data_IF_159570815003
#
_entry.id   IF_159570815003
#
_cell.length_a   1.000
_cell.length_b   1.000
_cell.length_c   1.000
_cell.angle_alpha   90.00
_cell.angle_beta   90.00
_cell.angle_gamma   90.00
#
_symmetry.space_group_name_H-M   'P 1'
#
loop_
_entity.id
_entity.type
_entity.pdbx_description
1 polymer ?
#
# COMPACT_ATOMS: atom_id res chain seq x y z
N UNK A 1 -4.78 11.94 14.17
CA UNK A 1 -5.47 13.06 14.44
C UNK A 1 -7.29 12.57 14.25
N UNK A 2 -7.69 11.51 13.95
CA UNK A 2 -8.67 10.99 13.33
C UNK A 2 -9.57 10.45 15.04
N UNK A 3 -8.70 9.91 15.49
CA UNK A 3 -8.99 8.92 16.38
C UNK A 3 -9.54 9.99 18.33
N UNK A 4 -8.75 10.97 18.01
CA UNK A 4 -9.26 12.05 18.82
C UNK A 4 -10.15 13.18 18.73
N UNK A 5 -10.82 13.13 17.74
CA UNK A 5 -12.13 13.64 17.49
C UNK A 5 -13.33 13.48 19.00
N UNK A 6 -13.72 14.82 19.02
CA UNK A 6 -14.53 15.12 20.22
C UNK A 6 -16.13 13.74 19.54
N UNK A 7 -15.93 13.54 18.44
CA UNK A 7 -17.20 12.47 18.35
C UNK A 7 -17.29 11.18 19.02
N UNK A 8 -16.25 10.90 18.43
CA UNK A 8 -15.30 9.65 19.02
C UNK A 8 -15.61 9.46 20.69
N UNK A 9 -14.33 10.57 21.27
CA UNK A 9 -14.55 10.71 22.63
C UNK A 9 -15.69 10.81 23.32
N UNK A 10 -16.95 11.52 22.62
CA UNK A 10 -18.26 10.96 23.11
C UNK A 10 -18.56 9.46 22.67
N UNK A 11 -18.75 9.27 21.47
CA UNK A 11 -19.16 7.47 21.30
C UNK A 11 -18.42 6.87 22.35
N UNK A 12 -17.09 6.76 22.14
CA UNK A 12 -16.93 6.25 23.73
C UNK A 12 -17.14 6.18 24.97
N UNK A 13 -17.86 7.39 25.82
CA UNK A 13 -18.40 7.99 26.47
C UNK A 13 -19.93 7.62 26.65
N UNK A 14 -20.51 7.16 25.42
CA UNK A 14 -21.83 6.76 25.41
C UNK A 14 -21.96 5.14 25.41
N UNK A 15 -20.66 4.33 25.76
CA UNK A 15 -20.31 3.07 25.79
C UNK A 15 -20.25 1.96 24.43
N UNK A 16 -20.27 2.98 23.23
CA UNK A 16 -20.46 2.26 22.27
C UNK A 16 -19.40 1.04 21.47
N UNK A 17 -19.38 0.31 21.20
CA UNK A 17 -18.05 -0.78 21.37
C UNK A 17 -17.07 -0.13 20.10
N UNK A 18 -15.78 -0.25 20.36
CA UNK A 18 -14.46 0.38 19.72
C UNK A 18 -14.62 -0.32 17.96
N UNK A 19 -15.41 -1.15 17.81
CA UNK A 19 -15.10 -1.96 16.34
C UNK A 19 -16.46 -1.00 15.41
N UNK A 20 -17.35 -0.89 16.31
CA UNK A 20 -18.76 0.05 15.69
C UNK A 20 -17.90 1.55 14.99
N UNK A 21 -17.41 1.83 15.98
CA UNK A 21 -16.81 3.08 16.46
C UNK A 21 -15.30 2.90 14.79
N UNK A 22 -14.73 2.61 14.97
CA UNK A 22 -14.05 2.02 13.87
C UNK A 22 -14.47 1.54 12.57
N UNK A 23 -15.63 1.00 12.34
CA UNK A 23 -16.02 0.58 10.44
C UNK A 23 -16.74 2.18 10.72
N UNK A 24 -17.78 2.43 11.25
CA UNK A 24 -18.67 3.29 11.15
C UNK A 24 -18.37 5.12 10.88
N UNK A 25 -17.10 5.39 12.08
CA UNK A 25 -16.69 6.91 12.02
C UNK A 25 -15.11 6.84 11.12
N UNK A 26 -14.07 5.56 11.76
CA UNK A 26 -12.71 6.48 11.89
C UNK A 26 -12.55 5.57 10.10
N UNK A 27 -12.81 4.48 9.43
CA UNK A 27 -12.52 3.49 8.17
C UNK A 27 -12.91 5.16 7.05
N UNK A 28 -14.33 5.31 7.10
CA UNK A 28 -14.80 6.37 5.96
C UNK A 28 -14.50 7.77 6.13
N UNK A 29 -13.16 8.11 7.28
CA UNK A 29 -12.96 9.48 7.48
C UNK A 29 -11.39 9.37 6.86
N UNK A 30 -11.08 8.05 7.29
CA UNK A 30 -9.53 8.30 6.92
C UNK A 30 -9.20 7.60 5.23
N UNK A 31 -10.59 6.95 4.66
CA UNK A 31 -10.22 6.19 3.51
C UNK A 31 -9.58 7.55 2.13
N UNK A 32 -9.84 8.73 2.02
CA UNK A 32 -9.58 9.71 1.20
C UNK A 32 -7.92 9.96 1.58
N UNK A 33 -7.77 9.93 2.37
CA UNK A 33 -6.08 10.18 3.30
C UNK A 33 -5.44 8.79 2.34
N UNK A 34 -5.99 7.77 2.63
CA UNK A 34 -5.40 6.34 2.80
C UNK A 34 -4.91 6.72 1.34
N UNK A 35 -6.39 6.16 0.30
CA UNK A 35 -6.02 6.71 -1.00
C UNK A 35 -5.22 7.56 -1.73
N UNK A 36 -5.21 8.43 -1.75
CA UNK A 36 -3.99 9.16 -1.80
C UNK A 36 -2.34 9.02 -1.17
N UNK A 37 -2.11 8.61 -0.29
CA UNK A 37 -1.09 7.66 -0.20
C UNK A 37 -0.58 6.75 -0.81
N UNK A 38 -1.90 6.08 -1.00
CA UNK A 38 -1.65 4.75 -1.70
C UNK A 38 -0.91 4.78 -3.19
N UNK A 39 -1.48 6.04 -4.17
CA UNK A 39 -1.83 6.57 -4.83
C UNK A 39 -0.10 7.03 -5.29
N UNK A 40 0.42 7.69 -4.22
CA UNK A 40 2.24 8.18 -3.78
C UNK A 40 2.83 6.57 -4.06
N UNK A 41 2.85 6.08 -2.68
CA UNK A 41 2.98 4.69 -3.07
C UNK A 41 3.45 4.08 -3.48
N UNK A 42 2.24 3.38 -4.02
CA UNK A 42 2.13 2.43 -5.27
C UNK A 42 3.11 2.14 -6.56
N UNK A 43 3.45 3.23 -7.04
CA UNK A 43 4.45 3.70 -7.98
C UNK A 43 6.26 3.20 -7.64
N UNK A 44 6.13 4.08 -6.65
CA UNK A 44 7.67 3.76 -5.30
C UNK A 44 7.60 2.53 -5.63
N UNK A 45 6.80 1.87 -4.51
CA UNK A 45 7.67 0.51 -4.08
C UNK A 45 7.31 -0.60 -5.51
N UNK A 46 6.92 -0.21 -6.80
CA UNK A 46 6.51 -1.26 -7.83
C UNK A 46 8.08 -0.81 -8.46
N UNK A 47 8.26 0.57 -8.65
CA UNK A 47 10.00 0.63 -8.79
C UNK A 47 10.85 0.01 -8.26
N UNK A 48 10.88 0.16 -7.15
CA UNK A 48 11.67 -0.15 -6.25
C UNK A 48 11.81 -1.75 -6.51
N UNK A 49 10.93 -2.52 -6.08
CA UNK A 49 11.02 -3.64 -6.68
C UNK A 49 11.40 -4.13 -8.08
N UNK A 50 11.07 -3.89 -9.51
CA UNK A 50 11.57 -3.74 -10.49
C UNK A 50 12.96 -3.31 -10.64
N UNK A 51 13.39 -1.96 -9.66
CA UNK A 51 14.94 -2.28 -10.11
C UNK A 51 15.92 -3.79 -9.11
N UNK A 52 15.84 -3.49 -8.07
CA UNK A 52 15.83 -4.53 -7.22
C UNK A 52 15.81 -6.13 -8.15
N UNK A 53 14.79 -6.72 -8.51
CA UNK A 53 14.75 -7.45 -9.43
C UNK A 53 15.60 -7.31 -10.66
N UNK A 54 15.38 -6.38 -11.57
CA UNK A 54 16.59 -5.90 -12.72
C UNK A 54 18.06 -6.44 -12.48
N UNK A 55 18.33 -5.63 -11.43
CA UNK A 55 19.84 -6.19 -10.89
C UNK A 55 20.14 -7.52 -10.27
N UNK A 56 19.28 -8.29 -9.85
CA UNK A 56 19.18 -9.57 -9.49
C UNK A 56 19.25 -9.60 -8.09
N UNK A 57 18.60 -8.68 -7.31
CA UNK A 57 18.04 -8.22 -5.87
C UNK A 57 16.83 -9.38 -5.62
N UNK A 58 16.43 -8.94 -6.25
CA UNK A 58 14.70 -9.16 -6.13
C UNK A 58 14.33 -11.05 -6.31
N UNK A 59 13.22 -10.86 -6.47
CA UNK A 59 13.01 -12.37 -6.14
C UNK A 59 13.49 -13.31 -7.02
N UNK A 60 13.55 -14.67 -6.47
CA UNK A 60 14.36 -15.51 -7.92
C UNK A 60 13.16 -16.04 -8.61
N UNK A 61 13.62 -16.90 -9.31
CA UNK A 61 12.95 -17.25 -10.28
C UNK A 61 12.27 -18.40 -9.38
N UNK A 62 11.08 -18.78 -9.40
CA UNK A 62 10.02 -18.88 -10.87
C UNK A 62 9.29 -17.79 -10.68
N UNK A 63 8.37 -16.86 -9.76
CA UNK A 63 7.88 -15.85 -9.67
C UNK A 63 8.63 -15.01 -10.57
N UNK A 64 7.82 -14.72 -11.85
CA UNK A 64 7.81 -13.50 -13.21
C UNK A 64 7.77 -12.24 -12.41
N UNK A 65 8.90 -11.64 -11.89
CA UNK A 65 8.78 -10.33 -11.44
C UNK A 65 8.62 -8.92 -12.72
N UNK A 66 7.92 -7.85 -12.57
CA UNK A 66 8.39 -6.99 -13.77
C UNK A 66 9.64 -6.55 -13.93
N UNK A 67 10.60 -6.68 -12.85
CA UNK A 67 12.14 -6.21 -13.31
C UNK A 67 12.92 -7.13 -13.99
N UNK A 68 12.49 -8.44 -13.82
CA UNK A 68 13.05 -9.55 -14.28
C UNK A 68 12.59 -9.89 -15.79
N UNK A 69 11.33 -9.98 -15.87
CA UNK A 69 11.61 -9.66 -17.32
C UNK A 69 11.40 -8.66 -18.12
N UNK A 70 11.63 -7.55 -17.93
CA UNK A 70 12.56 -6.68 -18.74
C UNK A 70 13.74 -7.05 -18.75
N UNK A 71 14.33 -7.93 -17.86
CA UNK A 71 16.28 -7.52 -18.31
C UNK A 71 16.04 -8.74 -19.28
N UNK A 72 15.02 -9.72 -19.03
CA UNK A 72 15.50 -10.91 -20.17
C UNK A 72 14.59 -10.23 -21.43
N UNK A 73 13.98 -9.71 -21.83
CA UNK A 73 13.49 -8.54 -22.76
C UNK A 73 14.79 -7.84 -23.38
N UNK A 74 15.48 -7.09 -22.40
CA UNK A 74 16.53 -6.80 -23.38
C UNK A 74 17.72 -7.97 -23.54
N UNK A 75 18.14 -8.96 -23.14
CA UNK A 75 18.68 -9.83 -23.06
C UNK A 75 18.35 -10.81 -24.62
N UNK A 76 17.06 -10.83 -24.83
CA UNK A 76 17.15 -11.95 -25.80
C UNK A 76 16.41 -10.63 -27.20
N UNK A 77 16.43 -9.73 -26.73
CA UNK A 77 16.75 -8.39 -28.04
C UNK A 77 18.41 -8.39 -28.61
N UNK A 78 19.12 -8.69 -27.66
CA UNK A 78 20.56 -8.65 -27.63
C UNK A 78 21.12 -9.86 -28.20
N UNK A 79 20.47 -10.96 -28.24
CA UNK A 79 21.32 -12.08 -29.21
C UNK A 79 20.66 -12.85 -30.18
#
# INVERSE_FOLDING_TARGET
>A
KVKNEEYIIAAEAMGIPKHRILLRHILPNCVGPIIITLTLAIPEAIFTEAFLSFIGLGVNAPMASWGVLASEGISSMRS
#
